data_IF_140654320859
#
_entry.id   IF_140654320859
#
_cell.length_a   1.000
_cell.length_b   1.000
_cell.length_c   1.000
_cell.angle_alpha   90.00
_cell.angle_beta   90.00
_cell.angle_gamma   90.00
#
_symmetry.space_group_name_H-M   'P 1'
#
loop_
_entity.id
_entity.type
_entity.pdbx_description
1 polymer ?
#
# COMPACT_ATOMS: atom_id res chain seq x y z
N UNK A 1 13.53 -29.57 -19.98
CA UNK A 1 13.27 -29.78 -18.54
C UNK A 1 11.52 -30.23 -18.43
N UNK A 2 10.97 -29.40 -18.98
CA UNK A 2 9.31 -29.34 -18.64
C UNK A 2 8.86 -29.18 -19.85
N UNK A 3 8.06 -29.35 -21.08
CA UNK A 3 7.24 -29.42 -22.06
C UNK A 3 8.03 -29.96 -23.67
N UNK A 4 9.18 -30.79 -22.93
CA UNK A 4 9.31 -31.67 -24.27
C UNK A 4 8.25 -32.51 -25.16
N UNK A 5 8.01 -32.81 -26.32
CA UNK A 5 7.21 -33.81 -26.77
C UNK A 5 7.13 -34.80 -26.01
N UNK A 6 8.32 -35.62 -25.33
CA UNK A 6 8.23 -36.94 -24.92
C UNK A 6 7.17 -36.79 -23.31
N UNK A 7 7.24 -35.86 -22.60
CA UNK A 7 6.67 -35.86 -21.50
C UNK A 7 5.25 -35.28 -21.50
N UNK A 8 4.61 -34.86 -22.36
CA UNK A 8 3.61 -34.18 -22.18
C UNK A 8 2.33 -34.98 -22.13
N UNK A 9 2.66 -36.16 -21.60
CA UNK A 9 1.55 -37.58 -21.22
C UNK A 9 1.59 -37.49 -19.69
N UNK A 10 1.00 -37.23 -18.66
CA UNK A 10 1.00 -36.82 -17.36
C UNK A 10 1.23 -38.49 -16.66
N UNK A 11 0.50 -39.20 -17.31
CA UNK A 11 0.72 -40.92 -17.02
C UNK A 11 2.54 -41.36 -17.15
N UNK A 12 2.77 -41.16 -18.01
CA UNK A 12 4.07 -40.99 -18.27
C UNK A 12 5.23 -40.38 -17.27
N UNK A 13 4.97 -39.53 -16.78
CA UNK A 13 5.83 -38.48 -15.78
C UNK A 13 5.40 -39.08 -14.72
N UNK A 14 4.35 -39.59 -14.27
CA UNK A 14 4.39 -40.29 -12.77
C UNK A 14 4.40 -41.29 -12.61
N UNK A 15 5.14 -42.16 -13.97
CA UNK A 15 5.49 -43.60 -14.00
C UNK A 15 7.10 -43.34 -13.60
N UNK A 16 7.27 -42.53 -14.35
CA UNK A 16 9.12 -42.28 -14.81
C UNK A 16 10.02 -41.20 -13.99
N UNK A 17 9.19 -40.18 -12.87
CA UNK A 17 9.56 -38.77 -13.00
C UNK A 17 9.99 -39.69 -10.96
N UNK A 18 10.96 -39.57 -10.68
CA UNK A 18 11.11 -39.63 -9.09
C UNK A 18 9.80 -38.37 -8.49
N UNK A 19 9.45 -39.41 -6.93
CA UNK A 19 8.50 -37.88 -6.19
C UNK A 19 8.98 -36.71 -6.26
N UNK A 20 10.46 -36.90 -5.23
CA UNK A 20 10.97 -35.47 -4.88
C UNK A 20 10.82 -34.09 -6.40
N UNK A 21 11.38 -35.15 -7.26
CA UNK A 21 10.95 -34.08 -8.84
C UNK A 21 10.01 -33.69 -9.30
N UNK A 22 8.92 -34.68 -8.81
CA UNK A 22 7.55 -34.30 -9.39
C UNK A 22 7.17 -33.08 -8.22
N UNK A 23 7.33 -32.96 -7.06
CA UNK A 23 7.06 -31.99 -5.29
C UNK A 23 8.29 -30.78 -6.11
N UNK A 24 9.57 -30.83 -6.34
CA UNK A 24 9.67 -29.63 -7.20
C UNK A 24 9.19 -29.23 -8.23
N UNK A 25 8.97 -29.76 -9.09
CA UNK A 25 8.18 -29.23 -10.66
C UNK A 25 6.97 -28.01 -9.42
N UNK A 26 5.80 -28.87 -8.91
CA UNK A 26 4.75 -28.77 -8.00
C UNK A 26 5.08 -27.33 -7.67
N UNK A 27 6.32 -27.12 -6.43
CA UNK A 27 6.38 -26.09 -6.11
C UNK A 27 7.01 -24.97 -6.66
N UNK A 28 7.54 -25.45 -8.18
CA UNK A 28 8.09 -24.33 -9.09
C UNK A 28 6.78 -23.72 -9.67
N UNK A 29 5.82 -24.44 -10.16
CA UNK A 29 4.69 -24.31 -10.54
C UNK A 29 3.90 -23.27 -9.74
N UNK A 30 3.83 -23.59 -8.41
CA UNK A 30 3.13 -22.50 -7.26
C UNK A 30 3.95 -21.43 -7.32
N UNK A 31 5.21 -21.53 -7.56
CA UNK A 31 5.89 -20.08 -7.25
C UNK A 31 5.26 -19.46 -8.34
N UNK A 32 5.71 -20.25 -9.42
CA UNK A 32 5.66 -19.05 -10.65
C UNK A 32 3.87 -18.64 -11.18
N UNK A 33 2.98 -19.30 -10.68
CA UNK A 33 1.40 -18.53 -10.69
C UNK A 33 1.76 -17.46 -10.08
N UNK A 34 2.45 -17.43 -8.98
CA UNK A 34 2.44 -16.18 -7.67
C UNK A 34 2.82 -15.11 -7.95
N UNK A 35 3.91 -15.67 -9.04
CA UNK A 35 4.83 -13.99 -9.36
C UNK A 35 3.76 -13.45 -11.13
N UNK A 36 3.16 -14.41 -11.48
CA UNK A 36 2.16 -13.91 -12.62
C UNK A 36 1.38 -12.62 -12.04
N UNK A 37 1.49 -11.31 -12.57
CA UNK A 37 0.57 -9.97 -12.44
C UNK A 37 -0.61 -10.94 -12.99
N UNK A 38 -1.69 -9.96 -12.61
CA UNK A 38 -3.46 -10.14 -13.12
C UNK A 38 -3.49 -9.31 -14.13
N UNK A 39 -4.06 -10.05 -15.33
CA UNK A 39 -4.17 -9.53 -16.68
C UNK A 39 -4.48 -7.99 -17.00
N UNK A 40 -3.65 -7.45 -17.58
CA UNK A 40 -4.46 -5.73 -17.82
C UNK A 40 -4.10 -4.66 -16.34
N UNK A 41 -3.38 -5.54 -15.54
CA UNK A 41 -2.90 -4.70 -14.63
C UNK A 41 -1.33 -4.18 -14.70
N UNK A 42 -1.14 -2.92 -14.95
CA UNK A 42 0.43 -2.67 -15.14
C UNK A 42 1.20 -2.60 -13.71
N UNK A 43 2.74 -3.56 -13.92
CA UNK A 43 3.01 -3.95 -12.77
C UNK A 43 4.10 -2.84 -11.73
N UNK A 44 3.72 -2.07 -11.22
CA UNK A 44 3.66 -1.24 -10.38
C UNK A 44 5.52 -1.34 -9.57
N UNK A 45 6.41 -0.84 -10.12
CA UNK A 45 7.69 -0.71 -9.15
C UNK A 45 7.60 -0.17 -7.58
N UNK A 46 8.11 -1.60 -6.81
CA UNK A 46 7.61 -1.20 -5.32
C UNK A 46 8.14 0.10 -4.64
N UNK A 47 8.81 0.65 -5.45
CA UNK A 47 9.29 2.10 -5.03
C UNK A 47 8.51 3.08 -5.64
N UNK A 48 7.33 2.64 -6.43
CA UNK A 48 6.68 3.80 -6.97
C UNK A 48 5.29 3.77 -6.52
N UNK A 49 5.58 2.83 -5.70
CA UNK A 49 3.92 2.60 -4.61
C UNK A 49 3.88 3.38 -3.30
N UNK A 50 2.78 4.50 -3.68
CA UNK A 50 3.02 5.47 -2.62
C UNK A 50 1.41 5.47 -2.14
N UNK A 51 1.64 5.78 -0.66
CA UNK A 51 0.36 5.74 0.12
C UNK A 51 -0.70 7.24 -0.18
N UNK A 52 -1.59 7.23 -1.15
CA UNK A 52 -2.62 8.20 -1.54
C UNK A 52 -3.15 8.83 -0.34
N UNK A 53 -3.37 10.35 -0.20
CA UNK A 53 -4.37 10.55 0.82
C UNK A 53 -5.64 10.46 1.05
N UNK A 54 -6.34 9.77 0.14
CA UNK A 54 -7.56 9.11 0.02
C UNK A 54 -7.51 7.58 0.29
N UNK A 55 -6.27 7.20 0.62
CA UNK A 55 -6.54 5.57 0.87
C UNK A 55 -6.21 5.30 2.38
N UNK A 56 -6.69 4.04 2.88
CA UNK A 56 -6.38 3.61 3.99
C UNK A 56 -4.66 3.21 4.12
N UNK A 57 -3.85 3.28 5.10
CA UNK A 57 -2.58 2.64 5.32
C UNK A 57 -2.61 1.08 5.18
N UNK A 58 -3.19 0.47 5.88
CA UNK A 58 -3.57 -1.05 5.31
C UNK A 58 -3.58 -1.55 3.63
N UNK A 59 -4.23 -0.38 2.58
CA UNK A 59 -4.85 -0.81 1.62
C UNK A 59 -3.27 -0.13 0.66
N UNK A 60 -2.35 0.70 1.71
CA UNK A 60 -1.19 0.79 0.59
C UNK A 60 -0.29 -0.18 1.42
N UNK A 61 0.17 -0.87 2.54
CA UNK A 61 1.07 -1.60 2.61
C UNK A 61 0.44 -3.18 2.06
N UNK A 62 -0.82 -3.35 1.81
CA UNK A 62 -1.16 -4.72 0.94
C UNK A 62 -0.61 -4.75 -0.35
N UNK A 63 -0.95 -3.16 -1.39
CA UNK A 63 -0.01 -3.47 -2.39
C UNK A 63 1.52 -3.44 -2.24
N UNK A 64 1.86 -2.47 -1.59
CA UNK A 64 3.82 -2.53 -1.31
C UNK A 64 3.78 -3.95 -1.04
N UNK A 65 3.33 -4.61 -0.23
CA UNK A 65 3.85 -6.29 -0.14
C UNK A 65 3.43 -7.18 -1.13
N UNK A 66 2.80 -6.91 -1.90
CA UNK A 66 2.21 -8.15 -3.36
C UNK A 66 3.32 -7.77 -4.23
N UNK A 67 3.75 -6.04 -4.02
CA UNK A 67 4.68 -5.65 -5.24
C UNK A 67 6.20 -6.05 -4.40
N UNK A 68 6.76 -6.19 -3.69
CA UNK A 68 7.51 -6.71 -2.94
C UNK A 68 7.98 -7.78 -3.26
N UNK A 69 6.58 -9.14 -3.42
CA UNK A 69 7.01 -10.18 -3.35
C UNK A 69 7.23 -10.77 -4.57
N UNK A 70 6.52 -9.88 -5.68
CA UNK A 70 6.64 -10.31 -7.29
C UNK A 70 8.37 -9.58 -7.79
N UNK A 71 8.90 -8.66 -6.72
CA UNK A 71 10.13 -7.88 -7.60
C UNK A 71 11.45 -8.39 -6.90
N UNK A 72 11.05 -8.92 -5.25
CA UNK A 72 11.90 -9.54 -4.31
C UNK A 72 12.22 -11.26 -4.28
N UNK A 73 13.35 -11.97 -4.82
CA UNK A 73 13.20 -13.54 -4.59
C UNK A 73 14.29 -13.44 -3.14
N UNK A 74 14.86 -12.54 -2.87
CA UNK A 74 15.39 -12.84 -1.32
C UNK A 74 14.42 -12.59 -0.18
N UNK A 75 14.44 -13.80 0.50
CA UNK A 75 12.97 -13.82 1.36
C UNK A 75 13.39 -12.75 2.37
N UNK A 76 14.96 -13.45 3.10
CA UNK A 76 14.93 -12.08 4.42
C UNK A 76 15.53 -10.70 3.93
N UNK A 77 15.56 -10.11 2.45
CA UNK A 77 15.27 -9.04 2.12
C UNK A 77 14.00 -8.05 2.25
N UNK A 78 13.09 -8.73 1.96
CA UNK A 78 11.62 -8.71 2.07
C UNK A 78 10.99 -7.92 3.29
N UNK A 79 11.07 -8.01 4.56
CA UNK A 79 11.07 -7.64 5.77
C UNK A 79 11.69 -6.51 5.97
N UNK A 80 12.71 -5.79 5.73
CA UNK A 80 13.60 -4.97 5.84
C UNK A 80 13.04 -3.50 4.66
N UNK A 81 13.20 -4.13 3.40
CA UNK A 81 12.47 -3.45 2.36
C UNK A 81 11.26 -2.57 2.54
N UNK A 82 10.21 -4.00 2.98
CA UNK A 82 8.68 -3.50 3.35
C UNK A 82 8.81 -2.64 4.16
N UNK A 83 9.59 -2.39 5.48
CA UNK A 83 9.20 -1.34 6.50
C UNK A 83 10.08 -0.24 6.49
N UNK A 84 10.55 0.13 5.22
CA UNK A 84 11.75 1.01 4.78
C UNK A 84 10.69 1.81 3.80
N UNK A 85 10.02 1.18 2.81
CA UNK A 85 9.62 1.84 1.88
C UNK A 85 7.76 1.72 2.55
N UNK A 86 7.48 1.60 3.78
CA UNK A 86 6.18 1.46 4.59
C UNK A 86 6.53 3.03 4.52
N UNK A 87 7.53 3.03 5.42
CA UNK A 87 7.36 4.66 5.78
C UNK A 87 8.07 5.42 5.05
N UNK A 88 8.93 5.27 4.12
CA UNK A 88 9.63 6.55 3.48
C UNK A 88 8.41 7.06 2.29
N UNK A 89 7.31 6.25 1.89
CA UNK A 89 5.99 6.42 1.04
C UNK A 89 4.77 6.62 1.40
N UNK A 90 4.81 6.43 2.80
CA UNK A 90 3.52 7.13 3.36
C UNK A 90 3.31 8.54 3.52
N UNK A 91 1.69 8.53 3.22
CA UNK A 91 0.89 9.98 3.32
C UNK A 91 1.88 10.95 4.53
N UNK A 92 1.79 12.36 4.45
CA UNK A 92 2.34 13.17 5.21
C UNK A 92 1.71 12.88 6.50
N UNK A 93 0.30 12.78 6.60
CA UNK A 93 0.07 12.21 8.09
C UNK A 93 0.35 11.00 8.59
N UNK A 94 0.19 10.04 7.84
CA UNK A 94 0.88 8.95 8.79
C UNK A 94 2.26 8.95 8.52
N UNK A 95 3.03 9.67 8.23
CA UNK A 95 4.37 9.92 7.94
C UNK A 95 4.71 10.38 9.62
N UNK A 96 4.11 11.80 9.76
CA UNK A 96 3.89 12.36 10.82
C UNK A 96 3.43 11.72 12.03
N UNK A 97 2.62 10.86 11.89
CA UNK A 97 2.30 9.47 13.59
C UNK A 97 3.11 8.68 13.49
N UNK A 98 4.18 8.37 12.39
CA UNK A 98 5.04 7.08 12.58
C UNK A 98 5.87 7.50 13.39
N UNK A 99 6.65 8.90 12.74
CA UNK A 99 7.84 9.47 13.73
C UNK A 99 7.91 10.05 14.93
N UNK A 100 6.36 10.08 15.53
CA UNK A 100 6.00 10.46 16.75
C UNK A 100 6.10 8.86 17.51
N UNK A 101 6.83 8.06 16.37
CA UNK A 101 6.46 6.51 17.40
C UNK A 101 8.35 6.52 18.18
N UNK A 102 7.86 5.81 19.27
CA UNK A 102 9.34 5.83 20.09
C UNK A 102 10.24 4.35 18.94
N UNK A 103 11.48 5.14 18.75
CA UNK A 103 12.18 4.01 18.00
C UNK A 103 12.15 3.80 16.75
N UNK A 104 12.30 2.02 16.24
CA UNK A 104 11.79 1.61 15.02
C UNK A 104 11.02 0.92 14.89
N UNK A 105 9.39 1.16 14.76
CA UNK A 105 8.27 0.80 14.98
C UNK A 105 7.98 -0.58 14.06
N UNK A 106 7.51 -1.58 14.25
CA UNK A 106 7.28 -2.50 13.65
C UNK A 106 6.04 -2.34 12.77
N UNK A 107 5.88 -2.86 11.70
CA UNK A 107 4.94 -2.81 10.50
C UNK A 107 3.40 -3.01 11.24
N UNK A 108 3.27 -3.44 12.06
CA UNK A 108 1.98 -4.01 12.84
C UNK A 108 1.50 -2.43 13.74
N UNK A 109 2.58 -1.94 14.36
CA UNK A 109 2.85 -0.94 15.29
C UNK A 109 2.28 0.25 14.18
N UNK A 110 3.09 0.46 12.70
CA UNK A 110 3.14 1.31 11.87
C UNK A 110 0.88 1.27 11.48
N UNK A 111 0.58 0.03 11.29
CA UNK A 111 -0.75 -0.09 10.96
C UNK A 111 -1.96 -0.07 12.11
N UNK A 112 -1.69 0.02 13.24
CA UNK A 112 -2.46 0.54 13.93
C UNK A 112 -2.12 2.01 14.79
N UNK A 113 -1.29 2.52 14.91
CA UNK A 113 -0.79 3.63 14.93
C UNK A 113 -1.80 4.70 13.46
N UNK A 114 -1.57 3.93 12.55
CA UNK A 114 -2.50 4.96 10.96
C UNK A 114 -3.95 4.38 10.99
N UNK A 115 -4.17 3.46 11.25
CA UNK A 115 -5.78 2.78 11.32
C UNK A 115 -6.38 3.60 10.64
N UNK A 116 -6.79 4.50 11.64
CA UNK A 116 -7.92 5.57 11.30
C UNK A 116 -7.65 6.51 10.58
N UNK A 117 -6.01 7.26 9.72
CA UNK A 117 -5.93 8.28 8.54
C UNK A 117 -6.29 7.31 7.22
N UNK A 118 -7.04 8.24 6.68
CA UNK A 118 -7.47 7.57 5.11
C UNK A 118 -8.75 7.06 5.77
N UNK A 119 -9.43 6.81 6.50
CA UNK A 119 -10.77 6.22 6.81
C UNK A 119 -12.17 7.02 6.53
N UNK A 120 -12.99 7.10 5.66
CA UNK A 120 -14.21 7.81 5.02
C UNK A 120 -14.76 8.89 6.02
N UNK A 121 -14.92 8.10 7.59
CA UNK A 121 -15.28 8.86 8.78
C UNK A 121 -14.05 10.65 8.89
N UNK A 122 -12.67 10.16 8.80
CA UNK A 122 -10.92 10.67 8.85
C UNK A 122 -11.44 11.91 7.68
N UNK A 123 -11.44 11.47 6.53
CA UNK A 123 -11.64 12.43 5.07
C UNK A 123 -12.71 13.11 5.64
N UNK A 124 -13.90 12.95 5.84
CA UNK A 124 -15.08 13.58 6.25
C UNK A 124 -14.72 14.77 7.34
N UNK A 125 -13.97 14.48 8.65
CA UNK A 125 -13.76 15.28 9.56
C UNK A 125 -12.89 16.38 8.73
N UNK A 126 -11.52 15.94 8.41
CA UNK A 126 -10.86 17.09 7.91
C UNK A 126 -11.69 18.13 6.84
N UNK A 127 -12.46 17.50 5.82
CA UNK A 127 -12.89 18.58 5.24
C UNK A 127 -14.27 19.17 6.10
N UNK A 128 -14.89 18.69 6.90
CA UNK A 128 -15.74 19.41 8.06
C UNK A 128 -15.21 20.96 8.31
N UNK A 129 -13.27 20.41 9.21
CA UNK A 129 -12.73 21.18 9.81
C UNK A 129 -12.66 22.41 8.56
N UNK A 130 -11.84 21.67 7.31
CA UNK A 130 -11.60 23.18 6.37
C UNK A 130 -12.69 24.02 6.10
N UNK A 131 -13.86 23.61 5.73
CA UNK A 131 -15.29 24.18 5.91
C UNK A 131 -15.44 25.01 6.92
N UNK A 132 -15.41 24.76 8.36
CA UNK A 132 -15.61 25.43 8.65
C UNK A 132 -14.51 26.54 9.22
N UNK A 133 -13.62 26.90 9.19
CA UNK A 133 -12.17 27.23 8.94
C UNK A 133 -13.01 28.26 7.91
N UNK A 134 -12.87 28.04 6.55
CA UNK A 134 -13.31 28.82 5.73
C UNK A 134 -14.18 29.66 5.45
N UNK A 135 -15.75 28.86 6.41
CA UNK A 135 -16.58 29.93 6.83
C UNK A 135 -16.25 30.93 8.31
N UNK A 136 -15.50 30.42 9.22
CA UNK A 136 -15.13 31.60 9.58
C UNK A 136 -14.38 32.82 9.16
N UNK A 137 -13.58 32.36 7.98
CA UNK A 137 -12.94 33.99 7.45
C UNK A 137 -13.81 34.87 6.62
N UNK A 138 -14.74 34.33 5.98
CA UNK A 138 -16.06 34.44 5.16
C UNK A 138 -16.61 35.28 6.10
N UNK A 139 -17.54 35.04 7.42
CA UNK A 139 -17.69 35.84 8.53
C UNK A 139 -17.11 37.10 8.79
N UNK A 140 -15.87 36.58 9.11
CA UNK A 140 -15.14 38.15 9.76
C UNK A 140 -14.86 38.65 8.67
N UNK A 141 -14.24 38.12 7.41
CA UNK A 141 -14.50 39.82 6.17
C UNK A 141 -15.42 40.23 5.84
N UNK A 142 -17.02 39.22 5.60
CA UNK A 142 -18.19 40.48 5.84
C UNK A 142 -18.41 40.88 7.07
N UNK A 143 -18.16 40.58 7.81
CA UNK A 143 -18.28 41.48 9.24
C UNK A 143 -17.37 42.78 9.19
N UNK A 144 -16.16 42.73 8.91
CA UNK A 144 -15.30 44.13 8.88
C UNK A 144 -15.84 44.99 7.55
N UNK A 145 -16.22 44.29 6.21
CA UNK A 145 -16.83 45.03 5.38
C UNK A 145 -17.85 45.95 5.81
N UNK A 146 -18.71 45.03 6.84
CA UNK A 146 -20.12 45.67 7.41
C UNK A 146 -19.64 47.06 8.04
N UNK A 147 -18.17 46.75 9.32
CA UNK A 147 -18.48 47.82 9.63
C UNK A 147 -17.55 49.67 8.76
N UNK A 148 -16.78 49.06 8.02
CA UNK A 148 -16.51 49.59 7.18
C UNK A 148 -17.23 50.59 6.64
N UNK A 149 -18.48 49.83 5.75
CA UNK A 149 -19.83 50.66 5.39
C UNK A 149 -20.51 51.52 6.20
N UNK A 150 -20.79 50.87 7.70
CA UNK A 150 -21.32 51.81 8.45
C UNK A 150 -20.93 52.86 8.77
N UNK A 151 -19.19 52.83 9.16
CA UNK A 151 -18.25 53.79 9.18
C UNK A 151 -18.20 55.26 8.00
N UNK A 152 -18.47 54.67 7.11
CA UNK A 152 -18.60 55.83 6.06
C UNK A 152 -20.31 55.64 5.80
N UNK A 153 -21.37 56.10 6.82
CA UNK A 153 -22.74 56.80 6.45
C UNK A 153 -22.21 58.18 7.23
#
# INVERSE_FOLDING_TARGET
>A
MAGDPSDDDPSHQVRNLPREVLTDIKEAARKAIVQIPPAGVPESISTEIKQSSSKSFSSFIDRLTQAIDRQVNDEEAKPHLLRSLAFANANTECKCIISAMPGQPSLAEMLEACSKVGTPQHVASIQASIWGEHMERIIKAQTENLKEAFAAL
#
